data_IF_284093583839
#
_entry.id   IF_284093583839
#
_cell.length_a   1.000
_cell.length_b   1.000
_cell.length_c   1.000
_cell.angle_alpha   90.00
_cell.angle_beta   90.00
_cell.angle_gamma   90.00
#
_symmetry.space_group_name_H-M   'P 1'
#
loop_
_entity.id
_entity.type
_entity.pdbx_description
1 polymer ?
#
# COMPACT_ATOMS: atom_id res chain seq x y z
N UNK A 1 57.20 -18.97 64.93
CA UNK A 1 56.17 -19.14 64.61
C UNK A 1 54.83 -18.27 64.27
N UNK A 2 54.00 -18.54 63.50
CA UNK A 2 52.94 -18.26 62.82
C UNK A 2 52.52 -16.73 62.61
N UNK A 3 52.30 -16.43 61.68
CA UNK A 3 51.11 -16.04 60.78
C UNK A 3 50.38 -14.68 61.41
N UNK A 4 49.76 -13.64 60.86
CA UNK A 4 48.88 -13.25 60.53
C UNK A 4 48.77 -11.62 61.03
N UNK A 5 48.27 -10.99 60.25
CA UNK A 5 48.30 -9.57 60.27
C UNK A 5 47.20 -8.72 58.94
N UNK A 6 45.98 -8.70 59.63
CA UNK A 6 45.29 -8.10 58.79
C UNK A 6 45.18 -6.96 58.46
N UNK A 7 45.36 -5.96 57.35
CA UNK A 7 44.06 -5.46 56.52
C UNK A 7 44.00 -4.22 56.84
N UNK A 8 43.86 -2.92 56.12
CA UNK A 8 43.10 -2.01 55.65
C UNK A 8 43.40 -1.37 54.38
N UNK A 9 42.48 -1.02 54.05
CA UNK A 9 41.65 0.05 52.84
C UNK A 9 42.77 0.40 52.30
N UNK A 10 42.94 1.27 51.33
CA UNK A 10 41.54 2.00 50.54
C UNK A 10 41.34 1.97 48.71
N UNK A 11 39.91 2.63 48.34
CA UNK A 11 39.40 3.25 47.21
C UNK A 11 38.68 2.24 46.42
N UNK A 12 37.57 2.71 47.14
CA UNK A 12 36.15 2.31 46.45
C UNK A 12 36.11 3.17 44.79
N UNK A 13 36.16 3.14 43.53
CA UNK A 13 35.23 4.08 42.66
C UNK A 13 34.74 3.17 41.86
N UNK A 14 32.96 3.28 42.03
CA UNK A 14 32.27 2.36 41.32
C UNK A 14 32.29 2.73 39.75
N UNK A 15 32.69 1.97 39.17
CA UNK A 15 32.14 2.17 37.64
C UNK A 15 30.80 1.63 37.44
N UNK A 16 30.23 2.33 36.72
CA UNK A 16 28.55 2.03 36.24
C UNK A 16 29.03 0.91 35.32
N UNK A 17 27.65 -0.16 34.79
CA UNK A 17 28.04 -1.04 34.38
C UNK A 17 27.27 -0.85 32.88
N UNK A 18 28.00 -1.04 32.17
CA UNK A 18 27.80 -0.78 30.33
C UNK A 18 26.83 -2.07 30.23
N UNK A 19 25.46 -1.41 29.80
CA UNK A 19 24.43 -2.39 29.36
C UNK A 19 24.85 -2.69 28.02
N UNK A 20 25.19 -4.20 28.13
CA UNK A 20 25.44 -4.49 26.54
C UNK A 20 24.19 -4.82 25.70
N UNK A 21 24.16 -4.18 24.24
CA UNK A 21 22.94 -4.12 23.73
C UNK A 21 22.95 -5.91 23.22
N UNK A 22 21.63 -6.71 23.36
CA UNK A 22 21.62 -7.88 22.87
C UNK A 22 21.52 -7.58 21.19
N UNK A 23 22.70 -8.54 21.23
CA UNK A 23 22.77 -8.67 19.79
C UNK A 23 21.62 -9.39 18.82
N UNK A 24 20.75 -8.68 18.54
CA UNK A 24 19.55 -9.36 17.48
C UNK A 24 20.31 -10.71 16.66
N UNK A 25 20.42 -11.50 16.76
CA UNK A 25 20.72 -12.88 15.66
C UNK A 25 19.90 -12.85 15.05
N UNK A 26 20.33 -12.54 13.32
CA UNK A 26 19.33 -12.92 12.37
C UNK A 26 18.47 -13.49 11.83
N UNK A 27 16.96 -13.64 12.55
CA UNK A 27 16.09 -14.76 11.91
C UNK A 27 16.09 -13.85 10.52
N UNK A 28 16.14 -14.45 9.06
CA UNK A 28 15.92 -13.73 7.66
C UNK A 28 14.73 -13.42 8.06
N UNK A 29 14.26 -12.34 7.73
CA UNK A 29 12.82 -12.09 7.31
C UNK A 29 12.65 -12.76 6.25
N UNK A 30 11.19 -13.80 5.59
CA UNK A 30 11.19 -13.95 4.44
C UNK A 30 10.97 -12.62 3.47
N UNK A 31 11.42 -13.05 2.15
CA UNK A 31 10.84 -12.02 1.01
C UNK A 31 9.86 -11.06 1.44
N UNK A 32 9.62 -9.94 1.37
CA UNK A 32 8.76 -9.21 1.92
C UNK A 32 7.64 -8.57 0.45
N UNK A 33 6.36 -9.39 0.44
CA UNK A 33 5.76 -9.27 -0.84
C UNK A 33 4.67 -8.07 -0.72
N UNK A 34 4.82 -6.57 -1.29
CA UNK A 34 3.89 -5.81 -1.08
C UNK A 34 2.35 -6.04 -3.06
N UNK A 35 1.81 -5.38 -2.49
CA UNK A 35 0.65 -5.76 -3.62
C UNK A 35 -0.37 -4.44 -3.50
N UNK A 36 0.17 -3.14 -4.01
CA UNK A 36 0.00 -2.03 -4.46
C UNK A 36 -1.38 -2.39 -4.66
N UNK A 37 -2.53 -1.97 -4.94
CA UNK A 37 -3.98 -2.16 -6.12
C UNK A 37 -3.84 -1.11 -6.72
N UNK A 38 -4.28 -1.06 -7.75
CA UNK A 38 -4.55 0.26 -8.35
C UNK A 38 -6.10 0.88 -7.89
N UNK A 39 -5.94 1.79 -7.11
CA UNK A 39 -7.00 2.75 -7.13
C UNK A 39 -7.39 3.38 -8.43
N UNK A 40 -8.91 3.83 -8.60
CA UNK A 40 -8.87 4.64 -9.96
C UNK A 40 -8.22 5.96 -10.30
N UNK A 41 -7.17 5.98 -9.28
CA UNK A 41 -5.81 6.86 -9.43
C UNK A 41 -5.01 6.46 -10.24
N UNK A 42 -4.41 5.07 -10.52
CA UNK A 42 -3.32 4.79 -11.80
C UNK A 42 -3.35 3.42 -12.38
N UNK A 43 -4.17 3.66 -13.42
CA UNK A 43 -4.47 2.22 -14.30
C UNK A 43 -2.77 2.36 -14.84
N UNK A 44 -1.71 1.63 -15.08
CA UNK A 44 -1.11 1.49 -16.14
C UNK A 44 -1.38 1.03 -17.07
N UNK A 45 -1.32 1.52 -18.71
CA UNK A 45 -2.05 1.04 -19.97
C UNK A 45 -0.36 1.16 -21.04
N UNK A 46 -0.48 -0.59 -21.79
CA UNK A 46 0.49 -0.40 -22.24
C UNK A 46 0.09 -0.79 -23.60
N UNK A 47 0.77 -0.17 -25.01
CA UNK A 47 0.69 -0.57 -26.33
C UNK A 47 2.24 -1.27 -26.70
N UNK A 48 2.22 -2.20 -27.48
CA UNK A 48 3.12 -2.67 -27.95
C UNK A 48 3.46 -2.01 -29.19
N UNK A 49 4.83 -1.69 -29.62
CA UNK A 49 5.54 -1.25 -30.79
C UNK A 49 6.37 -2.21 -31.24
N UNK A 50 5.74 -3.32 -32.39
CA UNK A 50 6.35 -4.42 -32.91
C UNK A 50 5.03 -4.78 -33.99
N UNK A 51 5.50 -4.89 -35.17
CA UNK A 51 4.29 -4.95 -36.35
C UNK A 51 3.48 -5.69 -36.07
N UNK A 52 2.34 -5.17 -35.92
CA UNK A 52 0.78 -5.90 -36.31
C UNK A 52 -0.47 -5.57 -35.18
N UNK A 53 0.23 -5.08 -33.71
CA UNK A 53 -0.48 -5.07 -32.78
C UNK A 53 -1.25 -3.85 -32.31
N UNK A 54 -2.68 -3.95 -32.31
CA UNK A 54 -3.62 -3.12 -32.15
C UNK A 54 -3.59 -2.10 -30.66
N UNK A 55 -3.64 -0.85 -30.98
CA UNK A 55 -4.26 -0.08 -29.84
C UNK A 55 -5.23 -0.68 -29.00
N UNK A 56 -5.41 -0.27 -27.60
CA UNK A 56 -6.62 -0.40 -26.68
C UNK A 56 -6.42 1.52 -25.63
N UNK A 57 -7.51 1.80 -26.18
CA UNK A 57 -7.69 3.05 -25.06
C UNK A 57 -9.22 3.26 -24.79
N UNK A 58 -9.68 3.53 -23.54
CA UNK A 58 -10.94 3.57 -22.98
C UNK A 58 -11.24 5.03 -23.25
N UNK A 59 -12.25 5.73 -23.91
CA UNK A 59 -13.05 7.03 -23.64
C UNK A 59 -14.27 7.11 -22.59
N UNK A 60 -13.85 8.11 -21.54
CA UNK A 60 -15.25 7.79 -20.98
C UNK A 60 -16.94 8.10 -21.88
N UNK A 61 -18.00 7.35 -20.71
CA UNK A 61 -18.90 7.24 -21.98
C UNK A 61 -19.55 8.77 -21.77
N UNK A 62 -19.95 9.15 -23.01
CA UNK A 62 -21.23 10.35 -23.30
C UNK A 62 -22.32 10.01 -22.54
N UNK A 63 -22.67 10.54 -22.19
CA UNK A 63 -24.29 10.96 -21.93
C UNK A 63 -25.22 11.37 -23.00
N UNK A 64 -25.67 10.75 -23.51
CA UNK A 64 -27.16 11.28 -24.70
C UNK A 64 -28.26 11.66 -23.70
N UNK A 65 -29.05 13.06 -24.13
CA UNK A 65 -29.99 13.04 -23.86
C UNK A 65 -30.48 14.27 -24.82
N UNK A 66 -31.31 14.06 -25.75
CA UNK A 66 -31.98 14.58 -26.89
C UNK A 66 -33.24 15.35 -26.34
N UNK A 67 -34.00 16.13 -26.03
CA UNK A 67 -35.19 17.14 -26.78
C UNK A 67 -35.23 18.48 -26.52
N UNK A 68 -35.00 19.03 -27.65
CA UNK A 68 -35.68 20.11 -28.15
C UNK A 68 -35.44 21.64 -27.15
N UNK A 69 -35.28 22.56 -28.15
CA UNK A 69 -35.43 24.37 -27.86
C UNK A 69 -36.44 24.87 -27.60
N UNK A 70 -35.68 26.12 -26.48
CA UNK A 70 -36.12 27.58 -27.03
C UNK A 70 -35.40 28.60 -25.57
N UNK A 71 -34.69 30.13 -26.15
CA UNK A 71 -33.69 30.32 -25.20
C UNK A 71 -34.52 31.96 -24.16
N UNK A 72 -33.57 31.96 -23.37
CA UNK A 72 -33.40 33.53 -23.02
C UNK A 72 -32.49 33.66 -21.67
N UNK A 73 -31.46 34.83 -22.16
CA UNK A 73 -30.52 35.45 -21.26
C UNK A 73 -29.60 34.80 -20.33
N UNK A 74 -28.26 35.58 -20.59
CA UNK A 74 -26.77 35.46 -19.53
C UNK A 74 -27.33 35.55 -18.19
N UNK A 75 -26.80 34.34 -17.37
CA UNK A 75 -26.06 34.96 -16.24
C UNK A 75 -24.87 34.57 -15.68
N UNK A 76 -24.31 35.66 -14.70
CA UNK A 76 -22.99 35.57 -14.47
C UNK A 76 -22.26 34.57 -14.40
N UNK A 77 -20.79 33.78 -14.99
CA UNK A 77 -20.38 32.23 -14.60
C UNK A 77 -19.92 32.68 -13.09
N UNK A 78 -20.38 31.69 -12.79
CA UNK A 78 -19.40 30.94 -11.52
C UNK A 78 -18.29 30.58 -11.39
N UNK A 79 -17.56 31.42 -10.32
CA UNK A 79 -16.28 30.51 -10.00
C UNK A 79 -16.15 29.41 -9.64
N UNK A 80 -15.46 28.41 -9.90
CA UNK A 80 -15.54 26.80 -9.38
C UNK A 80 -15.17 26.65 -7.96
N UNK A 81 -15.72 26.24 -7.25
CA UNK A 81 -15.61 25.89 -5.98
C UNK A 81 -14.72 24.44 -5.80
N UNK A 82 -13.34 24.72 -5.14
CA UNK A 82 -11.91 23.86 -4.93
C UNK A 82 -13.08 22.63 -4.60
N UNK A 83 -13.64 21.42 -5.22
CA UNK A 83 -14.68 20.50 -4.69
C UNK A 83 -14.97 19.14 -5.56
N UNK A 84 -14.16 19.60 -6.62
CA UNK A 84 -13.87 18.43 -7.94
C UNK A 84 -13.08 17.80 -7.84
N UNK A 85 -12.31 16.52 -6.94
CA UNK A 85 -11.68 15.56 -7.14
C UNK A 85 -11.15 15.75 -8.87
N UNK A 86 -9.69 15.69 -9.78
CA UNK A 86 -9.92 15.46 -11.06
C UNK A 86 -10.05 14.01 -11.08
N UNK A 87 -10.54 13.44 -12.46
CA UNK A 87 -10.61 12.83 -12.45
C UNK A 87 -9.47 11.75 -12.47
N UNK A 88 -8.93 10.67 -11.81
CA UNK A 88 -8.27 9.75 -11.77
C UNK A 88 -7.66 9.17 -13.37
N UNK A 89 -6.29 9.73 -13.75
CA UNK A 89 -5.83 9.83 -15.59
C UNK A 89 -4.84 8.47 -15.15
N UNK A 90 -4.89 7.84 -16.40
CA UNK A 90 -4.55 6.50 -16.57
C UNK A 90 -2.75 6.66 -17.59
N UNK A 91 -1.93 6.19 -16.71
CA UNK A 91 -0.62 6.19 -17.31
C UNK A 91 -0.48 5.47 -18.17
N UNK A 92 -0.20 6.06 -19.67
CA UNK A 92 0.24 5.35 -20.62
C UNK A 92 1.39 4.74 -20.83
N UNK A 93 2.10 3.74 -20.67
CA UNK A 93 3.30 3.07 -21.48
C UNK A 93 3.71 2.41 -22.53
N UNK A 94 4.70 3.05 -23.27
CA UNK A 94 4.88 3.36 -25.00
C UNK A 94 6.25 2.41 -25.21
N UNK A 95 6.98 2.71 -24.39
CA UNK A 95 8.41 2.32 -24.13
C UNK A 95 8.71 1.54 -22.63
N UNK A 96 10.06 0.75 -22.81
CA UNK A 96 10.39 -0.09 -21.76
C UNK A 96 10.68 1.35 -20.18
N UNK A 97 10.86 2.57 -20.84
CA UNK A 97 11.46 3.92 -20.10
C UNK A 97 10.57 4.39 -19.71
N UNK A 98 8.99 4.35 -19.99
CA UNK A 98 7.74 4.33 -19.92
C UNK A 98 7.42 3.51 -18.67
N UNK A 99 7.71 2.31 -18.71
CA UNK A 99 7.39 1.14 -17.72
C UNK A 99 8.05 1.53 -16.15
N UNK A 100 9.20 1.52 -16.79
CA UNK A 100 10.28 2.09 -15.27
C UNK A 100 10.02 3.00 -14.95
N UNK A 101 9.21 4.40 -15.80
CA UNK A 101 8.93 5.54 -14.88
C UNK A 101 7.28 5.55 -14.38
N UNK A 102 6.16 4.71 -14.57
CA UNK A 102 5.56 4.26 -13.80
C UNK A 102 5.58 3.74 -12.85
N UNK A 103 6.61 2.81 -12.72
CA UNK A 103 6.94 2.19 -11.52
C UNK A 103 7.09 2.87 -9.96
N UNK A 104 8.08 4.00 -9.77
CA UNK A 104 7.67 4.72 -8.81
C UNK A 104 6.38 5.89 -8.35
N UNK A 105 5.38 5.89 -9.60
CA UNK A 105 4.14 6.70 -9.29
C UNK A 105 3.31 5.66 -8.92
N UNK A 106 3.58 4.39 -9.14
CA UNK A 106 2.63 3.22 -8.66
C UNK A 106 2.17 2.95 -7.16
N UNK A 107 4.12 2.42 -7.05
CA UNK A 107 4.80 2.01 -5.36
C UNK A 107 4.36 3.38 -4.46
N UNK A 108 4.37 4.50 -4.96
CA UNK A 108 5.20 5.99 -4.33
C UNK A 108 6.41 6.04 -4.10
N UNK A 109 7.36 4.94 -4.63
CA UNK A 109 8.59 5.03 -4.18
C UNK A 109 9.44 4.34 -5.16
N UNK A 110 10.82 4.59 -5.14
CA UNK A 110 11.73 3.92 -5.93
C UNK A 110 12.21 2.17 -5.37
N UNK A 111 11.91 1.57 -6.65
CA UNK A 111 12.37 0.03 -5.76
C UNK A 111 13.49 -0.55 -6.20
N UNK A 112 14.10 -0.57 -5.16
CA UNK A 112 15.85 -1.15 -5.11
C UNK A 112 15.42 -2.71 -4.77
N UNK A 113 16.84 -3.49 -4.97
CA UNK A 113 16.85 -4.95 -4.88
C UNK A 113 15.63 -5.70 -4.71
N UNK A 114 14.61 -5.38 -5.89
CA UNK A 114 13.49 -6.40 -5.87
C UNK A 114 13.05 -6.75 -7.24
N UNK A 115 11.75 -7.49 -7.64
CA UNK A 115 11.04 -7.41 -8.34
C UNK A 115 9.65 -7.08 -8.56
N UNK A 116 9.65 -6.28 -9.28
CA UNK A 116 8.07 -5.12 -9.63
C UNK A 116 7.31 -5.85 -10.61
N UNK A 117 6.34 -5.82 -10.42
CA UNK A 117 5.54 -7.04 -11.55
C UNK A 117 3.84 -5.72 -11.60
N UNK A 118 3.72 -5.41 -12.77
CA UNK A 118 2.93 -4.75 -13.29
C UNK A 118 1.65 -5.30 -14.05
N UNK A 119 0.52 -5.40 -13.85
CA UNK A 119 -0.48 -6.36 -14.22
C UNK A 119 -1.15 -5.25 -14.93
N UNK A 120 -1.94 -5.51 -16.15
CA UNK A 120 -2.92 -5.22 -16.89
C UNK A 120 -4.06 -5.14 -16.77
N UNK A 121 -5.04 -5.33 -17.22
CA UNK A 121 -6.19 -5.76 -16.99
C UNK A 121 -7.20 -6.07 -18.19
N UNK A 122 -7.36 -6.89 -18.73
CA UNK A 122 -8.04 -7.56 -20.33
C UNK A 122 -8.77 -6.47 -20.59
N UNK A 123 -8.61 -6.15 -21.99
CA UNK A 123 -9.48 -5.59 -22.52
C UNK A 123 -10.55 -6.20 -23.29
N UNK A 124 -11.97 -5.57 -22.83
CA UNK A 124 -12.85 -7.43 -23.72
C UNK A 124 -12.79 -6.69 -25.11
N UNK A 125 -12.68 -7.89 -26.15
CA UNK A 125 -13.08 -7.45 -27.10
C UNK A 125 -14.73 -6.58 -27.67
N UNK A 126 -14.19 -5.44 -28.82
CA UNK A 126 -14.74 -4.91 -28.90
C UNK A 126 -17.05 -5.28 -29.07
N UNK A 127 -16.89 -6.10 -29.53
CA UNK A 127 -18.63 -7.04 -29.98
C UNK A 127 -19.01 -7.64 -28.39
N UNK A 128 -18.61 -6.97 -27.48
CA UNK A 128 -19.34 -7.89 -26.29
C UNK A 128 -19.19 -6.28 -24.81
N UNK A 129 -19.85 -5.41 -25.78
CA UNK A 129 -20.37 -4.53 -24.29
C UNK A 129 -21.79 -4.17 -24.49
N UNK A 130 -22.26 -5.30 -24.66
CA UNK A 130 -23.58 -5.47 -24.39
C UNK A 130 -24.10 -6.63 -23.54
N UNK A 131 -23.56 -7.07 -22.57
CA UNK A 131 -22.78 -7.86 -21.51
C UNK A 131 -23.31 -6.50 -20.40
N UNK A 132 -23.97 -6.74 -19.06
CA UNK A 132 -23.96 -5.57 -17.99
C UNK A 132 -22.81 -5.28 -17.22
N UNK A 133 -22.74 -4.87 -16.40
CA UNK A 133 -21.15 -4.62 -15.83
C UNK A 133 -20.56 -5.96 -14.80
N UNK A 134 -19.89 -6.49 -16.40
CA UNK A 134 -19.68 -7.78 -15.53
C UNK A 134 -17.82 -7.01 -15.23
N UNK A 135 -17.95 -7.92 -13.57
CA UNK A 135 -16.77 -7.06 -12.54
C UNK A 135 -15.43 -7.77 -13.92
N UNK A 136 -15.24 -6.36 -14.45
CA UNK A 136 -13.62 -6.48 -14.82
C UNK A 136 -12.59 -7.07 -13.46
N UNK A 137 -11.79 -7.39 -13.66
CA UNK A 137 -10.54 -8.00 -12.99
C UNK A 137 -10.03 -6.55 -13.05
N UNK A 138 -10.07 -6.13 -11.67
CA UNK A 138 -8.80 -4.96 -11.22
C UNK A 138 -7.44 -5.23 -11.45
N UNK A 139 -6.64 -4.20 -11.63
CA UNK A 139 -5.61 -4.80 -12.04
C UNK A 139 -4.82 -4.61 -10.46
N UNK A 140 -3.94 -5.04 -9.91
CA UNK A 140 -2.93 -5.08 -8.63
C UNK A 140 -1.80 -5.04 -9.66
N UNK A 141 -0.41 -4.63 -8.79
CA UNK A 141 0.86 -4.31 -8.68
C UNK A 141 1.09 -5.46 -7.70
N UNK A 142 2.76 -5.53 -8.30
CA UNK A 142 3.25 -6.60 -6.98
C UNK A 142 4.53 -5.60 -7.11
N UNK A 143 5.59 -5.70 -5.59
CA UNK A 143 6.67 -6.10 -5.47
C UNK A 143 7.21 -6.59 -4.50
N UNK A 144 8.01 -7.81 -4.91
CA UNK A 144 8.75 -8.60 -3.78
C UNK A 144 10.39 -8.16 -3.24
N UNK A 145 10.80 -8.19 -2.51
CA UNK A 145 12.23 -8.38 -2.29
C UNK A 145 13.40 -9.02 -3.35
N UNK A 146 14.20 -9.32 -4.04
CA UNK A 146 15.16 -10.25 -4.06
C UNK A 146 15.58 -11.02 -3.02
N UNK A 147 15.53 -12.39 -3.44
CA UNK A 147 16.19 -13.48 -2.24
C UNK A 147 17.83 -12.81 -1.96
N UNK A 148 17.72 -13.29 -0.95
CA UNK A 148 19.62 -13.54 -0.75
C UNK A 148 20.14 -14.53 -1.38
N UNK A 149 19.61 -15.16 -1.51
CA UNK A 149 20.03 -16.72 -2.76
C UNK A 149 19.03 -17.03 -3.73
N UNK A 150 19.81 -17.09 -4.73
CA UNK A 150 19.14 -17.43 -6.34
C UNK A 150 18.48 -18.96 -5.89
N UNK A 151 18.51 -19.61 -4.65
CA UNK A 151 17.90 -20.94 -5.16
C UNK A 151 16.49 -20.58 -4.49
N UNK A 152 15.97 -19.43 -3.98
CA UNK A 152 14.44 -19.08 -3.38
C UNK A 152 14.16 -17.81 -4.42
N UNK A 153 14.39 -18.14 -5.73
CA UNK A 153 13.63 -17.55 -6.78
C UNK A 153 12.71 -18.01 -7.17
N UNK A 154 12.25 -19.74 -7.40
CA UNK A 154 10.97 -20.09 -7.62
C UNK A 154 10.24 -19.37 -6.47
N UNK A 155 10.57 -19.46 -5.38
CA UNK A 155 9.64 -18.99 -4.19
C UNK A 155 8.44 -17.51 -4.87
N UNK A 156 9.77 -17.19 -4.96
CA UNK A 156 9.24 -15.30 -5.34
C UNK A 156 8.66 -15.45 -6.90
N UNK A 157 9.24 -16.13 -7.52
CA UNK A 157 7.91 -16.23 -8.85
C UNK A 157 6.60 -16.48 -8.69
N UNK A 158 6.81 -17.93 -7.98
CA UNK A 158 5.34 -18.63 -7.52
C UNK A 158 4.47 -16.99 -6.61
N UNK A 159 4.95 -16.44 -5.58
CA UNK A 159 4.25 -15.70 -5.08
C UNK A 159 3.50 -14.18 -5.85
N UNK A 160 4.55 -14.71 -6.45
CA UNK A 160 4.32 -13.17 -7.73
C UNK A 160 3.03 -14.05 -8.86
N UNK A 161 2.94 -14.91 -8.93
CA UNK A 161 2.03 -15.65 -10.00
C UNK A 161 1.11 -16.05 -9.61
N UNK A 162 1.13 -16.83 -7.89
CA UNK A 162 -0.24 -17.02 -7.08
C UNK A 162 -1.66 -16.12 -7.73
N UNK A 163 -1.16 -14.77 -7.00
CA UNK A 163 -2.46 -14.15 -7.52
C UNK A 163 -2.63 -13.37 -8.88
N UNK A 164 -2.07 -13.86 -10.12
CA UNK A 164 -2.34 -13.50 -11.10
C UNK A 164 -3.23 -14.41 -11.89
N UNK A 165 -2.85 -15.85 -11.59
CA UNK A 165 -3.94 -16.64 -11.53
C UNK A 165 -4.91 -16.94 -10.58
N UNK A 166 -5.26 -16.25 -9.55
CA UNK A 166 -6.50 -15.97 -8.94
C UNK A 166 -7.32 -15.25 -9.45
N UNK A 167 -6.16 -14.32 -9.73
CA UNK A 167 -7.44 -12.94 -10.29
C UNK A 167 -7.75 -12.96 -11.57
N UNK A 168 -7.29 -14.15 -12.44
CA UNK A 168 -7.07 -13.94 -13.86
C UNK A 168 -6.81 -13.04 -14.88
N UNK A 169 -5.85 -12.53 -14.37
CA UNK A 169 -4.73 -11.82 -15.08
C UNK A 169 -4.02 -12.40 -16.14
N UNK A 170 -3.95 -11.97 -17.27
CA UNK A 170 -3.44 -12.78 -18.85
C UNK A 170 -2.56 -12.06 -18.97
N UNK A 171 -2.22 -10.69 -18.35
CA UNK A 171 -0.85 -10.13 -19.18
C UNK A 171 0.12 -8.92 -18.00
N UNK A 172 1.00 -9.35 -17.85
CA UNK A 172 1.98 -8.43 -17.01
C UNK A 172 3.33 -7.75 -17.80
N UNK A 173 4.12 -7.21 -16.92
CA UNK A 173 5.30 -6.67 -17.28
C UNK A 173 5.72 -6.85 -15.88
N UNK A 174 7.35 -7.29 -15.87
CA UNK A 174 8.29 -7.83 -15.11
C UNK A 174 9.09 -6.95 -14.82
N UNK A 175 9.83 -6.04 -13.49
CA UNK A 175 10.81 -5.53 -13.84
C UNK A 175 11.98 -5.94 -12.87
N UNK A 176 12.83 -6.26 -12.73
CA UNK A 176 13.83 -6.45 -12.38
C UNK A 176 14.80 -5.40 -11.73
N UNK A 177 15.08 -4.70 -10.18
CA UNK A 177 15.67 -3.83 -9.89
C UNK A 177 16.94 -4.82 -9.11
N UNK A 178 18.07 -4.51 -9.32
CA UNK A 178 19.38 -4.82 -8.87
C UNK A 178 20.71 -4.41 -9.82
N UNK A 179 21.57 -3.89 -9.16
CA UNK A 179 23.31 -3.77 -9.65
C UNK A 179 23.92 -5.26 -10.06
N UNK A 180 23.13 -6.50 -9.93
CA UNK A 180 23.73 -7.16 -10.11
C UNK A 180 23.24 -8.45 -11.26
N UNK A 181 23.93 -8.08 -12.27
CA UNK A 181 23.52 -8.93 -13.79
C UNK A 181 23.38 -10.01 -13.53
N UNK A 182 24.28 -11.12 -12.78
CA UNK A 182 24.05 -12.38 -12.92
C UNK A 182 22.44 -12.67 -11.64
N UNK A 183 22.46 -12.28 -10.82
CA UNK A 183 21.15 -12.49 -10.42
C UNK A 183 19.91 -12.02 -11.06
N UNK A 184 20.13 -11.11 -11.55
CA UNK A 184 18.82 -10.43 -12.88
C UNK A 184 18.87 -11.67 -13.45
N UNK A 185 19.97 -12.11 -14.18
CA UNK A 185 19.50 -12.80 -15.10
C UNK A 185 18.81 -14.09 -14.91
N UNK A 186 19.44 -14.73 -13.44
CA UNK A 186 18.83 -15.92 -12.99
C UNK A 186 17.40 -15.97 -12.26
N UNK A 187 17.24 -14.37 -12.00
CA UNK A 187 15.94 -14.64 -11.67
C UNK A 187 14.85 -14.08 -12.66
N UNK A 188 15.29 -13.48 -14.13
CA UNK A 188 14.77 -13.28 -15.21
C UNK A 188 14.28 -14.83 -15.91
N UNK A 189 15.14 -15.68 -15.42
CA UNK A 189 15.47 -16.84 -16.43
C UNK A 189 13.77 -17.99 -15.62
N UNK A 190 13.98 -17.84 -13.74
CA UNK A 190 13.15 -18.53 -13.47
C UNK A 190 11.75 -17.97 -13.71
N UNK A 191 11.28 -16.39 -13.85
CA UNK A 191 10.60 -15.86 -13.75
C UNK A 191 9.46 -16.01 -15.21
N UNK A 192 10.95 -15.89 -16.54
CA UNK A 192 9.78 -16.18 -17.68
C UNK A 192 9.37 -17.46 -17.90
N UNK A 193 10.10 -18.62 -17.53
CA UNK A 193 9.76 -19.94 -17.62
C UNK A 193 8.46 -20.09 -16.52
N UNK A 194 7.97 -19.64 -15.90
CA UNK A 194 6.92 -19.81 -14.46
C UNK A 194 5.84 -19.57 -15.46
N UNK A 195 6.15 -17.97 -15.49
CA UNK A 195 4.70 -17.37 -16.14
C UNK A 195 4.14 -17.14 -17.67
N UNK A 196 5.31 -17.85 -18.34
CA UNK A 196 5.17 -18.59 -19.91
C UNK A 196 4.29 -19.97 -19.58
N UNK A 197 5.00 -20.78 -19.07
CA UNK A 197 4.26 -22.28 -18.78
C UNK A 197 2.89 -21.92 -18.27
N UNK A 198 2.14 -21.18 -17.43
CA UNK A 198 1.41 -20.51 -16.74
C UNK A 198 0.45 -19.92 -17.81
N UNK A 199 0.40 -19.69 -19.15
CA UNK A 199 0.18 -19.18 -20.29
C UNK A 199 -0.13 -17.30 -19.92
N UNK A 200 0.61 -16.72 -19.01
CA UNK A 200 0.73 -15.36 -18.72
C UNK A 200 1.57 -14.51 -20.21
N UNK A 201 0.87 -13.70 -20.44
CA UNK A 201 1.37 -12.74 -21.67
C UNK A 201 2.33 -12.03 -21.14
N UNK A 202 3.57 -12.30 -21.20
CA UNK A 202 4.51 -11.16 -20.41
C UNK A 202 5.02 -10.16 -21.82
N UNK A 203 4.32 -8.79 -21.10
CA UNK A 203 4.63 -7.92 -21.93
C UNK A 203 6.10 -7.61 -22.14
N UNK A 204 6.77 -7.43 -21.19
CA UNK A 204 8.06 -7.28 -20.79
C UNK A 204 8.82 -7.64 -19.66
N UNK A 205 9.99 -7.79 -19.93
CA UNK A 205 10.64 -8.96 -18.71
C UNK A 205 12.17 -7.65 -19.20
N UNK A 206 12.35 -6.65 -17.81
CA UNK A 206 13.58 -6.09 -18.01
C UNK A 206 14.58 -5.84 -16.65
N UNK A 207 16.06 -5.61 -16.97
CA UNK A 207 16.46 -5.69 -15.83
C UNK A 207 16.73 -4.29 -15.63
N UNK A 208 16.91 -3.30 -14.39
CA UNK A 208 17.07 -2.37 -14.17
C UNK A 208 18.25 -2.12 -13.31
N UNK A 209 19.44 -1.19 -13.44
CA UNK A 209 20.39 -1.75 -12.64
C UNK A 209 20.93 0.12 -11.72
N UNK A 210 20.21 0.98 -11.74
CA UNK A 210 19.81 1.77 -11.24
C UNK A 210 19.91 3.10 -12.26
N UNK A 211 21.09 2.62 -13.21
CA UNK A 211 21.10 4.13 -14.22
C UNK A 211 20.60 3.42 -16.29
N UNK A 212 21.09 2.16 -16.22
CA UNK A 212 20.42 1.70 -17.49
C UNK A 212 19.30 0.56 -17.22
N UNK A 213 18.63 -0.07 -18.00
CA UNK A 213 17.99 -1.06 -17.76
C UNK A 213 18.27 -2.00 -19.59
N UNK A 214 17.90 -3.23 -19.25
CA UNK A 214 18.43 -4.14 -20.40
C UNK A 214 17.39 -5.12 -20.40
N UNK A 215 17.05 -5.31 -21.67
CA UNK A 215 15.87 -5.96 -22.31
C UNK A 215 16.55 -7.48 -22.09
N UNK A 216 15.31 -8.35 -21.37
CA UNK A 216 15.33 -9.68 -20.81
C UNK A 216 14.64 -10.69 -22.13
N UNK A 217 13.77 -10.12 -22.29
CA UNK A 217 13.01 -10.86 -23.58
C UNK A 217 14.10 -10.58 -25.11
N UNK A 218 13.27 -11.95 -25.42
CA UNK A 218 13.91 -11.71 -27.15
C UNK A 218 12.79 -10.75 -27.93
N UNK A 219 13.51 -10.89 -28.99
CA UNK A 219 13.14 -9.93 -30.24
C UNK A 219 12.87 -8.13 -30.04
N UNK A 220 13.96 -7.18 -29.09
CA UNK A 220 14.06 -6.64 -28.91
C UNK A 220 15.39 -5.78 -29.66
N UNK A 221 15.91 -4.96 -30.09
CA UNK A 221 16.93 -4.56 -30.71
C UNK A 221 18.38 -4.49 -30.22
N UNK A 222 19.26 -4.63 -30.72
CA UNK A 222 20.95 -5.32 -30.18
C UNK A 222 21.02 -4.65 -28.63
N UNK A 223 20.97 -2.62 -28.76
CA UNK A 223 21.19 -1.62 -27.82
C UNK A 223 20.38 -1.80 -26.61
N UNK A 224 19.19 -2.61 -26.93
CA UNK A 224 18.27 -2.98 -25.83
C UNK A 224 18.77 -4.17 -24.44
N UNK A 225 19.29 -4.75 -25.40
CA UNK A 225 20.63 -6.17 -24.23
C UNK A 225 21.50 -5.53 -24.01
N UNK A 226 22.25 -4.35 -25.01
CA UNK A 226 23.63 -3.67 -24.41
C UNK A 226 23.15 -3.02 -23.31
N UNK A 227 22.23 -2.56 -23.10
CA UNK A 227 22.01 -1.49 -21.86
C UNK A 227 21.74 -0.09 -22.04
N UNK A 228 20.62 0.43 -22.26
CA UNK A 228 20.09 1.60 -22.07
C UNK A 228 19.50 2.56 -21.37
N UNK A 229 20.41 3.85 -20.67
CA UNK A 229 20.16 5.30 -20.33
C UNK A 229 18.72 5.02 -19.84
N UNK A 230 18.06 5.09 -18.65
CA UNK A 230 17.23 5.68 -18.29
C UNK A 230 17.18 6.72 -17.25
N UNK A 231 16.34 7.71 -16.85
CA UNK A 231 16.38 8.57 -16.13
C UNK A 231 14.64 8.76 -15.74
N UNK A 232 14.07 8.20 -14.90
CA UNK A 232 12.77 8.27 -14.05
C UNK A 232 12.32 9.07 -13.21
N UNK A 233 13.20 10.43 -12.65
CA UNK A 233 13.51 11.64 -11.84
C UNK A 233 12.53 12.77 -13.24
N UNK A 234 13.32 12.26 -14.06
CA UNK A 234 12.75 14.13 -14.95
C UNK A 234 11.38 13.35 -15.88
N UNK A 235 11.00 12.39 -15.99
CA UNK A 235 9.76 11.73 -16.86
C UNK A 235 9.21 12.35 -16.15
N UNK A 236 7.50 12.53 -17.07
CA UNK A 236 6.20 13.70 -17.32
C UNK A 236 5.29 12.55 -16.12
N UNK A 237 5.23 11.77 -15.90
CA UNK A 237 5.04 10.72 -14.92
C UNK A 237 5.19 11.35 -13.99
N UNK A 238 6.54 11.32 -13.24
CA UNK A 238 6.40 12.32 -11.70
C UNK A 238 5.88 13.44 -11.51
N UNK A 239 5.87 14.35 -12.74
CA UNK A 239 5.55 15.58 -12.76
C UNK A 239 3.96 15.93 -12.38
N UNK A 240 3.37 14.96 -12.88
CA UNK A 240 2.08 14.68 -13.12
C UNK A 240 1.86 14.04 -11.68
N UNK A 241 2.69 13.06 -11.09
CA UNK A 241 2.11 12.50 -9.70
C UNK A 241 1.95 13.93 -8.72
N UNK A 242 2.96 14.35 -8.63
CA UNK A 242 3.28 15.77 -7.85
C UNK A 242 1.84 16.73 -7.78
N UNK A 243 1.81 17.14 -9.22
CA UNK A 243 0.30 17.95 -9.32
C UNK A 243 -0.93 16.89 -8.76
N UNK A 244 -0.78 15.85 -8.99
CA UNK A 244 -1.73 14.94 -8.27
C UNK A 244 -1.61 14.67 -6.79
N UNK A 245 -0.43 15.46 -6.08
CA UNK A 245 -0.51 15.98 -4.61
C UNK A 245 0.29 14.56 -4.10
N UNK A 246 0.74 13.71 -4.83
CA UNK A 246 1.29 12.41 -4.73
C UNK A 246 2.94 12.95 -4.70
N UNK A 247 3.67 12.60 -3.44
CA UNK A 247 4.88 12.36 -2.90
C UNK A 247 5.32 11.54 -3.67
N UNK A 248 6.43 10.89 -4.64
CA UNK A 248 7.16 9.84 -4.99
C UNK A 248 8.69 9.73 -3.82
N UNK A 249 8.49 8.57 -3.01
CA UNK A 249 9.83 8.80 -2.04
C UNK A 249 11.23 8.08 -2.33
N UNK A 250 12.32 7.95 -2.16
CA UNK A 250 13.42 7.52 -2.52
C UNK A 250 13.48 6.33 -2.62
N UNK A 251 13.00 5.97 -1.46
CA UNK A 251 12.79 4.17 -0.79
C UNK A 251 11.71 3.96 -0.02
N UNK A 252 11.19 2.73 0.07
CA UNK A 252 10.63 1.83 0.92
C UNK A 252 10.87 2.87 2.15
N UNK A 253 11.94 2.20 2.30
CA UNK A 253 12.56 2.70 4.20
C UNK A 253 11.85 4.04 4.65
N UNK A 254 12.21 4.95 3.30
CA UNK A 254 12.21 6.38 3.23
C UNK A 254 10.16 6.41 3.80
N UNK A 255 9.59 5.63 2.96
CA UNK A 255 8.05 5.48 3.26
C UNK A 255 7.83 5.05 4.54
N UNK A 256 8.73 3.97 5.35
CA UNK A 256 7.94 3.20 6.64
C UNK A 256 8.53 4.67 7.52
N UNK A 257 10.13 5.64 7.35
CA UNK A 257 10.20 6.70 8.16
C UNK A 257 9.61 7.55 8.70
N UNK A 258 8.70 7.94 7.34
CA UNK A 258 7.79 8.37 6.95
C UNK A 258 6.68 8.00 8.19
N UNK A 259 6.39 7.10 8.78
CA UNK A 259 5.51 6.78 9.88
C UNK A 259 5.96 6.67 11.26
N UNK A 260 7.23 7.51 11.21
CA UNK A 260 8.21 7.55 12.78
C UNK A 260 7.55 8.62 13.06
N UNK A 261 7.80 9.07 14.54
CA UNK A 261 7.41 10.44 15.18
C UNK A 261 8.89 11.19 14.78
N UNK A 262 8.37 12.74 14.01
CA UNK A 262 9.58 13.69 14.29
C UNK A 262 9.52 14.66 15.64
N UNK A 263 8.52 14.87 15.94
CA UNK A 263 8.65 15.43 17.18
C UNK A 263 8.42 14.22 18.49
N UNK A 264 9.21 13.95 19.46
CA UNK A 264 8.70 13.09 20.61
C UNK A 264 8.81 13.84 21.50
N UNK A 265 8.01 15.17 21.98
CA UNK A 265 7.32 15.83 22.73
C UNK A 265 5.99 15.52 22.50
N UNK A 266 5.74 16.03 21.28
CA UNK A 266 4.10 15.41 21.33
C UNK A 266 3.69 13.89 21.61
N UNK A 267 4.50 13.35 21.15
CA UNK A 267 4.08 11.81 21.42
C UNK A 267 4.47 11.50 22.90
N UNK A 268 5.06 12.07 23.60
CA UNK A 268 5.12 12.47 25.06
C UNK A 268 4.03 13.09 25.75
N UNK A 269 3.65 14.11 24.96
CA UNK A 269 2.19 14.68 25.69
C UNK A 269 0.88 14.09 25.72
N UNK A 270 0.90 13.24 24.44
CA UNK A 270 -0.27 12.48 24.13
C UNK A 270 -0.27 11.41 25.00
N UNK A 271 0.97 10.75 25.44
CA UNK A 271 0.92 9.31 26.12
C UNK A 271 0.65 10.55 27.52
N UNK A 272 0.95 11.26 28.06
CA UNK A 272 0.52 11.47 29.37
C UNK A 272 -0.57 11.83 29.78
N UNK A 273 -1.73 12.68 28.25
CA UNK A 273 -2.72 12.78 28.28
C UNK A 273 -3.79 11.43 28.47
N UNK A 274 -2.84 10.40 27.57
CA UNK A 274 -4.01 9.44 27.52
C UNK A 274 -3.91 8.64 28.93
N UNK A 275 -2.66 8.76 29.67
CA UNK A 275 -2.75 8.16 31.00
C UNK A 275 -3.87 8.66 31.76
N UNK A 276 -4.33 10.33 31.44
CA UNK A 276 -5.11 11.10 32.77
C UNK A 276 -6.43 10.67 32.62
N UNK A 277 -6.73 10.11 31.20
CA UNK A 277 -8.21 9.58 30.57
C UNK A 277 -8.42 8.11 30.87
N UNK A 278 -9.61 8.01 31.88
CA UNK A 278 -10.33 6.82 31.95
C UNK A 278 -10.78 6.67 30.91
N UNK A 279 -10.99 5.11 30.81
CA UNK A 279 -11.85 4.86 29.68
C UNK A 279 -13.75 4.94 30.27
N UNK A 280 -14.25 5.35 28.98
CA UNK A 280 -15.39 5.50 29.34
C UNK A 280 -16.40 4.13 30.22
N UNK A 281 -16.82 3.89 31.17
CA UNK A 281 -17.80 3.03 31.18
C UNK A 281 -19.02 2.52 30.46
N UNK A 282 -19.62 2.05 30.65
CA UNK A 282 -21.04 1.14 30.18
C UNK A 282 -22.22 2.62 29.26
N UNK A 283 -22.38 3.47 30.71
CA UNK A 283 -22.96 4.59 30.35
C UNK A 283 -22.60 5.83 29.62
N UNK A 284 -21.48 5.87 29.53
CA UNK A 284 -20.25 6.52 28.57
C UNK A 284 -20.11 6.81 27.26
N UNK A 285 -20.41 5.26 26.62
CA UNK A 285 -20.16 4.97 25.60
C UNK A 285 -20.64 5.36 24.48
N UNK A 286 -21.99 5.86 24.46
CA UNK A 286 -22.88 5.98 23.56
C UNK A 286 -21.99 7.78 23.12
N UNK A 287 -22.22 8.43 24.58
CA UNK A 287 -21.60 9.47 24.19
C UNK A 287 -20.27 9.70 23.29
N UNK A 288 -19.04 8.89 24.06
CA UNK A 288 -17.88 8.24 23.29
C UNK A 288 -18.25 7.83 21.42
N UNK A 289 -19.04 7.36 21.32
CA UNK A 289 -19.38 6.86 20.02
C UNK A 289 -20.14 8.48 19.08
N UNK A 290 -20.64 8.55 19.42
CA UNK A 290 -20.96 9.92 18.98
C UNK A 290 -19.63 11.35 18.93
N UNK A 291 -18.76 10.98 19.99
CA UNK A 291 -17.56 11.57 20.02
C UNK A 291 -16.83 11.60 19.01
N UNK A 292 -16.64 9.91 18.67
CA UNK A 292 -15.46 9.72 17.92
C UNK A 292 -15.81 9.57 16.18
N UNK A 293 -17.16 10.05 16.33
CA UNK A 293 -18.12 9.41 14.74
C UNK A 293 -17.94 11.88 14.06
N UNK A 294 -18.39 12.44 15.49
CA UNK A 294 -17.98 13.34 15.33
C UNK A 294 -16.57 14.17 15.17
N UNK A 295 -15.41 13.85 15.92
CA UNK A 295 -14.41 14.14 15.47
C UNK A 295 -13.79 13.87 14.27
N UNK A 296 -14.19 12.69 13.64
CA UNK A 296 -13.67 12.22 12.42
C UNK A 296 -14.25 13.37 11.26
N UNK A 297 -15.21 13.11 11.41
CA UNK A 297 -16.02 13.88 10.17
C UNK A 297 -15.26 15.94 10.67
N UNK A 298 -15.16 16.04 11.55
CA UNK A 298 -14.36 17.21 11.80
C UNK A 298 -13.07 17.00 11.19
N UNK A 299 -12.20 16.23 11.30
CA UNK A 299 -11.09 16.11 11.10
C UNK A 299 -10.82 15.61 9.19
N UNK A 300 -11.87 14.97 8.77
CA UNK A 300 -11.58 15.07 7.42
C UNK A 300 -12.40 16.42 6.42
N UNK A 301 -13.08 16.91 7.33
CA UNK A 301 -13.51 18.47 6.95
C UNK A 301 -12.15 19.44 7.05
N UNK A 302 -11.24 18.89 7.55
CA UNK A 302 -9.79 19.72 7.42
C UNK A 302 -9.51 20.27 9.03
N UNK A 303 -10.18 20.07 9.92
CA UNK A 303 -10.11 20.74 11.32
C UNK A 303 -8.81 19.74 12.12
N UNK A 304 -7.65 21.10 12.10
CA UNK A 304 -6.52 20.49 13.04
C UNK A 304 -6.71 19.80 14.53
N UNK A 305 -6.40 18.56 14.92
CA UNK A 305 -6.49 17.78 16.29
C UNK A 305 -5.48 18.10 16.98
N UNK A 306 -5.84 18.77 18.00
CA UNK A 306 -4.88 18.65 19.39
C UNK A 306 -4.35 17.40 19.94
N UNK A 307 -3.59 17.37 20.63
CA UNK A 307 -2.43 16.21 21.22
C UNK A 307 -3.80 16.09 22.66
N UNK A 308 -4.57 16.23 22.74
CA UNK A 308 -5.56 16.45 23.74
C UNK A 308 -7.08 15.46 22.64
N UNK A 309 -7.22 15.42 21.41
CA UNK A 309 -8.16 14.99 20.48
C UNK A 309 -7.46 13.78 20.48
N UNK A 310 -6.06 13.65 19.94
CA UNK A 310 -5.39 12.31 19.66
C UNK A 310 -5.33 11.11 20.87
N UNK A 311 -5.15 11.35 21.89
CA UNK A 311 -5.06 10.51 22.97
C UNK A 311 -6.32 10.33 23.51
N UNK A 312 -7.69 10.80 23.67
CA UNK A 312 -9.36 10.44 23.84
C UNK A 312 -9.37 9.69 22.61
N UNK A 313 -9.07 9.85 21.44
CA UNK A 313 -9.03 8.49 20.22
C UNK A 313 -8.48 7.96 20.30
N UNK A 314 -7.40 7.99 21.11
CA UNK A 314 -5.65 6.50 21.43
C UNK A 314 -6.55 5.56 22.23
N UNK A 315 -7.19 6.22 23.39
CA UNK A 315 -8.03 5.73 24.73
C UNK A 315 -9.31 4.84 24.19
N UNK A 316 -10.12 5.72 23.67
CA UNK A 316 -11.31 5.16 23.07
C UNK A 316 -11.08 3.51 21.82
N UNK A 317 -10.45 4.09 21.24
CA UNK A 317 -9.05 2.74 20.07
C UNK A 317 -9.21 1.53 21.09
N UNK A 318 -9.56 1.73 22.42
CA UNK A 318 -9.17 0.35 23.21
C UNK A 318 -10.51 -0.13 23.09
N UNK A 319 -11.22 -0.09 22.67
CA UNK A 319 -12.38 -0.71 22.96
C UNK A 319 -12.96 -1.13 21.26
N UNK A 320 -12.84 -2.22 21.48
CA UNK A 320 -13.25 -2.64 19.84
C UNK A 320 -14.46 -2.39 19.32
N UNK A 321 -15.53 -1.67 19.62
CA UNK A 321 -16.64 -1.62 19.45
C UNK A 321 -16.38 0.12 18.57
N UNK A 322 -15.85 0.99 19.04
CA UNK A 322 -15.34 2.38 19.38
C UNK A 322 -14.31 2.09 17.88
N UNK A 323 -12.99 1.18 17.70
CA UNK A 323 -12.05 0.64 16.62
C UNK A 323 -12.97 0.82 15.60
N UNK A 324 -13.86 -0.43 15.61
CA UNK A 324 -14.57 -0.51 14.28
C UNK A 324 -15.21 -0.03 13.99
N UNK A 325 -16.00 1.38 14.90
CA UNK A 325 -16.98 2.01 14.21
C UNK A 325 -15.73 2.87 13.28
N UNK A 326 -14.54 3.31 13.89
CA UNK A 326 -13.49 4.00 13.00
C UNK A 326 -13.15 3.22 11.59
N UNK A 327 -13.27 1.81 11.80
CA UNK A 327 -13.25 1.08 10.69
C UNK A 327 -14.12 1.14 9.51
N UNK A 328 -15.83 0.65 10.03
CA UNK A 328 -16.50 0.36 9.12
C UNK A 328 -17.04 2.23 8.37
N UNK A 329 -16.48 3.31 9.14
CA UNK A 329 -16.86 4.23 8.39
C UNK A 329 -15.75 4.68 6.83
N UNK A 330 -14.97 3.97 6.54
CA UNK A 330 -13.79 4.35 5.72
C UNK A 330 -14.31 3.63 4.40
N UNK A 331 -14.41 4.75 3.24
CA UNK A 331 -14.90 4.08 1.95
C UNK A 331 -14.10 4.13 0.91
N UNK A 332 -14.09 3.88 -0.21
CA UNK A 332 -13.19 4.08 -1.12
C UNK A 332 -13.17 5.39 -1.89
N UNK A 333 -13.88 6.12 -1.44
CA UNK A 333 -14.26 7.74 -1.69
C UNK A 333 -13.89 8.05 -0.73
N UNK A 334 -13.45 8.14 0.85
CA UNK A 334 -12.86 8.96 2.02
C UNK A 334 -11.34 8.49 2.03
N UNK A 335 -11.44 7.23 1.58
CA UNK A 335 -9.66 5.86 2.10
C UNK A 335 -8.71 7.36 1.95
N UNK A 336 -8.11 8.24 0.92
CA UNK A 336 -7.06 9.24 0.89
C UNK A 336 -7.18 9.67 1.87
N UNK A 337 -8.50 10.62 2.09
CA UNK A 337 -8.48 11.46 4.07
C UNK A 337 -8.40 10.18 5.28
N UNK A 338 -8.50 9.28 5.07
CA UNK A 338 -8.57 8.33 6.41
C UNK A 338 -7.09 8.21 6.22
N UNK A 339 -6.24 7.83 5.32
CA UNK A 339 -4.53 7.75 5.05
C UNK A 339 -4.16 8.98 5.97
N UNK A 340 -4.51 10.18 5.67
CA UNK A 340 -3.70 11.54 6.53
C UNK A 340 -4.18 11.20 7.68
N UNK A 341 -5.41 11.41 7.89
CA UNK A 341 -5.76 11.40 9.29
C UNK A 341 -5.00 9.88 10.15
N UNK A 342 -5.26 8.92 9.78
CA UNK A 342 -4.55 7.42 10.45
C UNK A 342 -3.01 8.00 10.63
N UNK A 343 -2.37 8.28 9.50
CA UNK A 343 -0.63 8.97 9.33
C UNK A 343 -0.57 9.58 10.63
N UNK A 344 -1.22 10.33 10.62
CA UNK A 344 -1.50 11.56 11.69
C UNK A 344 -1.03 11.23 12.72
N UNK A 345 -1.97 10.31 13.51
CA UNK A 345 -2.40 9.64 14.84
C UNK A 345 -1.18 8.50 14.80
N UNK A 346 -1.07 7.79 13.99
CA UNK A 346 0.23 6.69 14.30
C UNK A 346 1.50 7.64 14.84
N UNK A 347 1.94 8.47 13.96
CA UNK A 347 2.88 9.76 14.29
C UNK A 347 2.87 10.65 15.61
N UNK A 348 2.12 10.27 16.24
CA UNK A 348 1.96 10.69 17.52
C UNK A 348 1.36 9.57 18.41
N UNK A 349 1.14 8.84 17.95
CA UNK A 349 0.84 7.60 19.16
C UNK A 349 1.83 7.06 20.02
N UNK A 350 1.63 7.00 21.01
CA UNK A 350 3.26 6.08 21.95
C UNK A 350 2.98 5.18 21.90
N UNK A 351 3.71 4.02 21.92
CA UNK A 351 4.00 2.92 21.02
C UNK A 351 2.82 1.37 22.04
N UNK A 352 2.43 1.52 22.94
CA UNK A 352 1.31 0.99 23.51
C UNK A 352 0.22 1.03 23.22
N UNK A 353 -0.25 1.98 22.71
CA UNK A 353 -0.87 2.53 22.19
C UNK A 353 -1.47 2.20 20.17
N UNK A 354 -0.17 1.70 19.71
CA UNK A 354 -0.08 2.31 18.85
C UNK A 354 -0.87 0.74 17.83
N UNK A 355 -1.13 -0.12 17.98
CA UNK A 355 -1.45 -1.43 17.30
C UNK A 355 -3.09 -1.44 16.61
N UNK A 356 -3.87 -0.36 16.87
CA UNK A 356 -5.00 -0.08 16.58
C UNK A 356 -4.85 0.74 15.21
N UNK A 357 -4.79 2.23 16.03
CA UNK A 357 -4.46 3.13 14.82
C UNK A 357 -3.61 2.78 13.48
N UNK A 358 -2.43 1.83 13.85
CA UNK A 358 -1.27 1.65 12.76
C UNK A 358 -2.16 0.66 11.52
N UNK A 359 -2.80 -0.36 12.35
CA UNK A 359 -3.53 -1.22 11.32
C UNK A 359 -5.26 -0.33 10.58
N UNK A 360 -5.53 0.62 11.44
CA UNK A 360 -6.69 1.39 10.61
C UNK A 360 -5.64 2.23 9.48
N UNK A 361 -4.49 2.50 9.81
CA UNK A 361 -4.09 3.41 8.64
C UNK A 361 -3.52 2.47 7.70
N UNK A 362 -3.13 0.84 8.00
CA UNK A 362 -2.91 0.07 6.81
C UNK A 362 -4.19 -0.38 6.07
N UNK A 363 -5.14 -0.45 6.54
CA UNK A 363 -6.62 -0.77 6.16
C UNK A 363 -6.88 0.63 4.81
N UNK A 364 -7.11 1.65 5.35
CA UNK A 364 -7.34 2.93 4.67
C UNK A 364 -6.21 3.14 3.64
N UNK A 365 -5.09 2.60 4.01
CA UNK A 365 -4.07 2.90 2.57
C UNK A 365 -4.18 1.37 1.73
N UNK A 366 -4.75 0.36 2.36
CA UNK A 366 -5.18 -0.72 0.99
C UNK A 366 -6.55 0.02 0.31
N UNK A 367 -7.22 0.56 1.02
CA UNK A 367 -9.00 0.97 0.22
C UNK A 367 -8.10 2.18 -0.64
N UNK A 368 -7.23 2.64 -0.49
CA UNK A 368 -6.93 4.09 -1.37
C UNK A 368 -5.82 3.77 -2.66
N UNK A 369 -5.45 2.35 -2.59
CA UNK A 369 -4.52 1.85 -3.55
C UNK A 369 -2.73 1.89 -3.03
N UNK A 370 -2.88 1.77 -1.51
CA UNK A 370 -1.33 2.48 -1.26
C UNK A 370 -0.97 1.17 -0.30
N UNK A 371 -0.71 0.42 -1.24
CA UNK A 371 -0.56 -1.43 -0.59
C UNK A 371 1.20 -1.32 0.00
N UNK A 372 2.12 -0.85 -0.12
CA UNK A 372 3.36 -0.30 0.28
C UNK A 372 3.04 0.20 1.79
N UNK A 373 2.53 1.49 1.54
CA UNK A 373 1.71 2.29 2.88
C UNK A 373 1.41 1.66 3.48
N UNK A 374 0.46 0.08 3.28
CA UNK A 374 -0.31 -0.45 3.93
C UNK A 374 0.59 -1.36 4.66
N UNK A 375 1.43 -1.98 4.04
CA UNK A 375 2.29 -3.13 4.88
C UNK A 375 3.65 -2.13 5.47
N UNK A 376 3.74 -0.98 5.23
CA UNK A 376 4.80 -0.31 6.38
C UNK A 376 3.60 -0.16 7.73
N UNK A 377 2.62 0.01 7.68
CA UNK A 377 1.60 0.42 8.60
C UNK A 377 1.33 -1.12 9.53
N UNK A 378 1.68 -2.32 9.03
CA UNK A 378 1.56 -3.56 9.40
C UNK A 378 2.28 -3.57 10.27
N UNK A 379 3.31 -3.59 9.51
CA UNK A 379 4.82 -3.50 10.51
C UNK A 379 5.02 -3.41 11.65
N UNK A 380 4.25 -1.63 11.48
CA UNK A 380 4.52 -1.08 12.72
C UNK A 380 3.59 -1.59 14.13
N UNK A 381 2.05 -1.88 13.54
CA UNK A 381 1.89 -2.73 14.44
C UNK A 381 2.03 -3.69 14.80
N UNK A 382 2.42 -4.77 14.13
CA UNK A 382 3.70 -5.88 14.66
C UNK A 382 4.36 -5.91 14.99
N UNK A 383 5.23 -4.77 15.00
CA UNK A 383 6.15 -4.35 15.65
C UNK A 383 5.47 -4.32 17.28
N UNK A 384 4.73 -3.26 17.52
CA UNK A 384 3.91 -2.75 18.99
C UNK A 384 3.37 -4.18 19.69
N UNK A 385 2.62 -4.78 18.44
CA UNK A 385 1.82 -6.21 19.23
C UNK A 385 1.73 -6.87 17.86
N UNK A 386 2.58 -8.58 18.12
CA UNK A 386 2.57 -8.99 16.83
C UNK A 386 1.01 -10.10 16.76
N UNK A 387 0.34 -10.34 17.81
CA UNK A 387 -0.71 -10.90 18.16
C UNK A 387 -1.81 -9.98 17.55
N UNK A 388 -2.09 -8.52 17.17
CA UNK A 388 -3.03 -8.22 17.02
C UNK A 388 -4.00 -8.54 15.78
N UNK A 389 -4.95 -9.05 16.35
CA UNK A 389 -5.76 -9.66 15.41
C UNK A 389 -6.31 -8.99 14.29
N UNK A 390 -6.64 -7.79 14.20
CA UNK A 390 -6.97 -6.74 12.85
C UNK A 390 -6.03 -7.08 11.86
N UNK A 391 -4.77 -7.05 12.28
CA UNK A 391 -3.86 -6.78 11.34
C UNK A 391 -3.51 -7.96 10.72
N UNK A 392 -3.56 -9.08 11.77
CA UNK A 392 -3.86 -10.71 10.32
C UNK A 392 -4.77 -10.75 9.13
N UNK A 393 -6.20 -9.70 9.45
CA UNK A 393 -6.69 -10.17 9.21
C UNK A 393 -6.60 -9.10 7.67
N UNK A 394 -6.04 -7.79 7.92
CA UNK A 394 -5.67 -7.11 7.04
C UNK A 394 -4.56 -7.33 6.11
N UNK A 395 -3.43 -7.95 6.74
CA UNK A 395 -2.37 -8.71 5.99
C UNK A 395 -2.92 -9.62 5.23
N UNK A 396 -3.86 -10.65 5.47
CA UNK A 396 -4.56 -11.70 4.46
C UNK A 396 -5.29 -11.38 3.02
N UNK A 397 -5.06 -10.03 3.69
CA UNK A 397 -6.35 -9.42 2.53
C UNK A 397 -5.17 -9.30 1.61
N UNK A 398 -4.03 -8.33 2.16
CA UNK A 398 -3.10 -7.60 1.00
C UNK A 398 -2.61 -9.12 0.45
N UNK A 399 -2.30 -10.10 1.40
CA UNK A 399 -1.72 -11.35 1.06
C UNK A 399 -1.93 -11.90 -0.43
N UNK A 400 -3.34 -11.90 -0.41
CA UNK A 400 -4.35 -12.38 -0.92
C UNK A 400 -4.22 -11.23 -2.22
N UNK A 401 -3.44 -10.51 -2.56
CA UNK A 401 -4.25 -9.40 -3.39
C UNK A 401 -5.90 -8.91 -3.72
N UNK A 402 -5.99 -8.93 -2.89
CA UNK A 402 -7.56 -8.93 -2.64
C UNK A 402 -8.17 -7.41 -3.18
N UNK A 403 -9.25 -6.66 -4.35
CA UNK A 403 -9.20 -5.55 -4.90
C UNK A 403 -9.98 -4.68 -4.00
N UNK A 404 -9.66 -3.41 -3.46
CA UNK A 404 -10.38 -2.86 -2.76
C UNK A 404 -11.87 -2.44 -3.16
N UNK A 405 -12.26 -2.95 -4.36
CA UNK A 405 -14.09 -3.19 -4.66
C UNK A 405 -14.65 -3.79 -4.10
N UNK A 406 -14.16 -4.79 -3.08
CA UNK A 406 -14.92 -5.79 -2.31
C UNK A 406 -15.31 -5.34 -0.79
N UNK A 407 -14.50 -4.21 -0.81
CA UNK A 407 -14.59 -3.21 0.57
C UNK A 407 -15.97 -2.76 -0.07
N UNK A 408 -17.16 -3.49 0.52
CA UNK A 408 -18.76 -2.50 0.74
C UNK A 408 -18.86 -2.23 2.59
N UNK A 409 -18.75 -1.21 3.21
CA UNK A 409 -19.10 -1.09 4.55
C UNK A 409 -21.00 -0.50 4.66
N UNK A 410 -20.92 -1.47 5.63
CA UNK A 410 -22.37 -1.66 6.16
C UNK A 410 -23.14 -0.38 6.07
N UNK A 411 -24.47 -0.38 5.26
CA UNK A 411 -25.14 0.46 5.15
C UNK A 411 -25.24 1.04 6.81
N UNK A 412 -25.63 0.48 7.62
CA UNK A 412 -26.27 0.37 9.11
C UNK A 412 -25.09 -0.48 9.70
N UNK A 413 -24.27 -0.23 10.03
CA UNK A 413 -23.14 -1.03 10.55
C UNK A 413 -24.33 -1.15 12.08
N UNK A 414 -24.81 -2.43 12.60
CA UNK A 414 -24.81 -3.56 13.64
C UNK A 414 -23.91 -3.26 14.85
N UNK A 415 -24.40 -2.28 15.82
CA UNK A 415 -23.30 -2.35 16.78
C UNK A 415 -22.90 -3.61 17.31
N UNK A 416 -23.41 -5.00 17.11
CA UNK A 416 -22.83 -6.04 17.68
C UNK A 416 -22.22 -6.99 16.46
N UNK A 417 -22.00 -6.75 14.89
CA UNK A 417 -22.04 -7.45 14.05
C UNK A 417 -20.46 -6.94 13.30
N UNK A 418 -20.02 -6.30 13.89
CA UNK A 418 -18.70 -5.05 13.13
C UNK A 418 -17.48 -6.03 13.02
N UNK A 419 -17.13 -7.36 13.90
CA UNK A 419 -16.08 -8.12 13.55
C UNK A 419 -15.93 -9.64 12.68
N UNK A 420 -17.69 -9.73 12.56
CA UNK A 420 -17.93 -10.95 11.63
C UNK A 420 -17.38 -10.79 10.26
N UNK A 421 -18.18 -9.74 9.97
CA UNK A 421 -18.66 -9.60 8.55
C UNK A 421 -16.92 -9.35 7.88
N UNK A 422 -15.15 -8.79 8.15
CA UNK A 422 -14.67 -9.22 7.32
C UNK A 422 -14.20 -10.76 7.32
N UNK A 423 -14.34 -11.53 8.97
CA UNK A 423 -13.67 -12.75 8.48
C UNK A 423 -14.77 -13.88 7.79
N UNK A 424 -15.96 -13.64 7.70
CA UNK A 424 -16.92 -14.52 7.44
C UNK A 424 -16.55 -14.23 5.35
N UNK A 425 -16.24 -12.97 5.33
CA UNK A 425 -16.27 -12.79 3.70
C UNK A 425 -14.43 -13.66 3.00
N UNK A 426 -14.00 -13.37 3.70
CA UNK A 426 -12.55 -13.44 3.33
C UNK A 426 -12.11 -14.95 3.40
N UNK A 427 -13.39 -15.87 4.87
CA UNK A 427 -12.78 -17.19 4.45
C UNK A 427 -14.14 -17.59 3.58
N UNK A 428 -15.35 -17.26 2.79
CA UNK A 428 -15.61 -17.52 1.96
C UNK A 428 -15.21 -17.48 0.58
N UNK A 429 -14.02 -16.61 0.31
CA UNK A 429 -13.03 -16.37 -0.99
C UNK A 429 -12.39 -17.54 -1.03
N UNK A 430 -11.81 -18.01 0.41
CA UNK A 430 -10.19 -18.96 0.48
C UNK A 430 -11.14 -20.24 0.02
N UNK A 431 -12.50 -20.08 0.53
CA UNK A 431 -12.63 -21.62 0.40
C UNK A 431 -13.28 -22.08 -1.54
N UNK A 432 -13.56 -20.76 -1.56
CA UNK A 432 -14.39 -21.20 -2.74
C UNK A 432 -12.71 -20.81 -4.51
N UNK A 433 -11.96 -20.83 -3.56
CA UNK A 433 -10.86 -20.91 -4.59
C UNK A 433 -9.59 -21.97 -4.64
N UNK A 434 -10.63 -23.15 -3.19
CA UNK A 434 -9.91 -24.48 -3.11
C UNK A 434 -10.59 -25.68 -3.63
N UNK A 435 -11.81 -25.32 -4.49
CA UNK A 435 -12.41 -26.06 -5.32
C UNK A 435 -12.52 -25.64 -7.04
N UNK A 436 -11.48 -26.16 -7.24
CA UNK A 436 -11.12 -26.24 -8.69
C UNK A 436 -10.05 -26.66 -9.28
#
# INVERSE_FOLDING_TARGET
MQDGSLASHPAVLAAAPTVARPALMGRKLPPTTHFPCTGRASAVVVHRTGHGGRAASVPAGSVVGMTHTDPSLPSPTPVPSPGGGLPARTLLARSPGDLLAAVPVVLGFRATDSVVMLTFPRTPPRRRRRAGPSRQPEAFHARIDLPASPADLPEVADALLDPVLRHRIDRVALVVYTPDAALAAQAAGVLATRFTEAGVDLVDLLHADGKRWFALLPGRPPEAYAGTPYDDRSHPFLAQAVLDGRVTLGSRDALAAGLIADDQAAVEAVDQLARSLDRAGPEGHESERQWVDSALDRRLAGEAWSDGDVARLLVDLRDVRLRDLAWLRMTRSSAAGHVEVWRDVVRRCPAHLLPAPACLLAFAAWLAGHGALAWCALDRCRGADPDYRLAGLVATLLDHAVPPSTWHPPRDPDPDLAADATALRVRSQTARGTRH
#
